data_IF_853268816204
#
_entry.id   IF_853268816204
#
_cell.length_a   1.000
_cell.length_b   1.000
_cell.length_c   1.000
_cell.angle_alpha   90.00
_cell.angle_beta   90.00
_cell.angle_gamma   90.00
#
_symmetry.space_group_name_H-M   'P 1'
#
loop_
_entity.id
_entity.type
_entity.pdbx_description
1 polymer ?
#
# COMPACT_ATOMS: atom_id res chain seq x y z
N UNK A 1 -10.19 -46.02 1.20
CA UNK A 1 -11.06 -46.05 0.64
C UNK A 1 -11.78 -44.77 1.72
N UNK A 2 -11.98 -43.46 1.89
CA UNK A 2 -12.87 -42.88 2.38
C UNK A 2 -14.09 -42.79 1.86
N UNK A 3 -15.76 -43.63 3.03
CA UNK A 3 -16.91 -43.58 2.55
C UNK A 3 -17.37 -42.33 2.94
N UNK A 4 -17.36 -41.28 1.58
CA UNK A 4 -18.51 -40.16 1.73
C UNK A 4 -19.54 -40.45 1.97
N UNK A 5 -21.00 -40.20 3.24
CA UNK A 5 -21.90 -40.82 3.19
C UNK A 5 -22.81 -39.68 2.55
N UNK A 6 -23.37 -40.37 1.65
CA UNK A 6 -24.31 -39.59 0.46
C UNK A 6 -25.45 -38.89 1.47
N UNK A 7 -25.63 -37.44 1.08
CA UNK A 7 -26.75 -36.64 1.30
C UNK A 7 -28.56 -37.55 1.85
N UNK A 8 -28.75 -38.76 0.96
CA UNK A 8 -29.61 -39.36 1.37
C UNK A 8 -29.72 -40.15 2.77
N UNK A 9 -28.10 -40.80 2.45
CA UNK A 9 -27.58 -41.55 4.02
C UNK A 9 -27.64 -40.72 5.44
N UNK A 10 -27.17 -39.23 5.24
CA UNK A 10 -27.16 -38.05 6.05
C UNK A 10 -29.20 -37.86 6.61
N UNK A 11 -29.67 -37.96 5.18
CA UNK A 11 -30.91 -37.73 6.20
C UNK A 11 -31.72 -39.23 6.80
N UNK A 12 -31.70 -40.54 5.96
CA UNK A 12 -31.47 -41.00 6.70
C UNK A 12 -31.64 -41.43 8.35
N UNK A 13 -30.22 -40.74 8.69
CA UNK A 13 -29.34 -40.88 10.17
C UNK A 13 -30.10 -40.28 10.81
N UNK A 14 -30.23 -38.83 10.55
CA UNK A 14 -31.19 -37.65 11.16
C UNK A 14 -32.33 -38.24 11.48
N UNK A 15 -33.39 -39.16 10.49
CA UNK A 15 -34.47 -38.99 10.68
C UNK A 15 -34.81 -40.25 11.50
N UNK A 16 -33.60 -41.31 11.70
CA UNK A 16 -33.80 -42.44 13.21
C UNK A 16 -33.46 -41.50 14.37
N UNK A 17 -32.31 -40.51 13.99
CA UNK A 17 -31.81 -40.33 15.47
C UNK A 17 -32.81 -39.42 16.40
N UNK A 18 -34.08 -38.64 15.57
CA UNK A 18 -35.23 -38.14 15.26
C UNK A 18 -36.56 -39.28 16.00
N UNK A 19 -36.10 -40.56 15.71
CA UNK A 19 -36.90 -41.53 16.13
C UNK A 19 -37.85 -41.45 15.04
N UNK A 20 -38.01 -41.14 14.20
CA UNK A 20 -39.00 -40.83 12.94
C UNK A 20 -39.23 -41.94 11.99
N UNK A 21 -40.29 -42.47 11.75
CA UNK A 21 -40.58 -43.43 10.25
C UNK A 21 -40.41 -42.50 8.83
N UNK A 22 -40.08 -42.91 7.66
CA UNK A 22 -40.50 -42.61 6.53
C UNK A 22 -41.66 -41.44 5.91
N UNK A 23 -43.06 -41.59 6.60
CA UNK A 23 -43.81 -41.39 6.53
C UNK A 23 -44.35 -40.46 7.56
N UNK A 24 -43.82 -40.15 8.90
CA UNK A 24 -43.69 -39.28 9.75
C UNK A 24 -43.02 -38.24 9.31
N UNK A 25 -41.73 -38.46 8.90
CA UNK A 25 -40.83 -37.67 8.12
C UNK A 25 -41.78 -36.82 6.97
N UNK A 26 -42.43 -37.97 6.18
CA UNK A 26 -43.23 -37.46 5.16
C UNK A 26 -44.39 -36.39 4.94
N UNK A 27 -45.06 -36.67 6.23
CA UNK A 27 -46.32 -35.59 7.00
C UNK A 27 -45.92 -34.53 7.43
N UNK A 28 -44.58 -34.32 8.20
CA UNK A 28 -44.08 -32.96 8.67
C UNK A 28 -43.27 -32.50 8.00
N UNK A 29 -42.34 -32.76 6.92
CA UNK A 29 -42.51 -31.76 5.84
C UNK A 29 -43.13 -31.46 4.58
N UNK A 30 -44.50 -32.39 4.57
CA UNK A 30 -45.56 -32.01 3.50
C UNK A 30 -45.20 -32.36 2.65
N UNK A 31 -44.44 -33.97 2.68
CA UNK A 31 -43.88 -34.12 1.18
C UNK A 31 -44.58 -35.92 1.25
N UNK A 32 -44.60 -36.70 -0.30
CA UNK A 32 -44.87 -38.05 0.05
C UNK A 32 -44.02 -38.77 0.25
N UNK A 33 -44.19 -39.89 1.54
CA UNK A 33 -43.46 -41.16 1.42
C UNK A 33 -42.49 -41.82 0.54
N UNK A 34 -43.12 -41.96 -0.78
CA UNK A 34 -41.89 -42.02 -2.02
C UNK A 34 -40.93 -40.54 -2.22
N UNK A 35 -41.60 -39.56 -2.23
CA UNK A 35 -40.31 -38.78 -2.46
C UNK A 35 -38.99 -38.56 -1.07
N UNK A 36 -39.59 -39.03 -0.17
CA UNK A 36 -38.45 -39.39 1.27
C UNK A 36 -37.68 -40.94 0.81
N UNK A 37 -38.54 -41.71 0.29
CA UNK A 37 -37.79 -42.65 -0.03
C UNK A 37 -36.90 -42.40 -0.76
N UNK A 38 -37.08 -41.83 -1.91
CA UNK A 38 -36.24 -41.95 -3.39
C UNK A 38 -34.97 -40.97 -2.65
N UNK A 39 -35.42 -40.18 -2.44
CA UNK A 39 -34.49 -39.15 -1.73
C UNK A 39 -33.37 -39.98 -0.86
N UNK A 40 -33.42 -40.85 0.16
CA UNK A 40 -32.71 -41.51 0.85
C UNK A 40 -31.60 -42.49 0.62
N UNK A 41 -32.60 -42.83 -0.61
CA UNK A 41 -31.85 -43.64 -1.28
C UNK A 41 -30.49 -43.09 -2.76
N UNK A 42 -31.28 -41.95 -2.27
CA UNK A 42 -30.06 -40.59 -3.63
C UNK A 42 -30.39 -41.06 -5.10
N UNK A 43 -31.59 -41.20 -5.21
CA UNK A 43 -32.65 -41.59 -6.36
C UNK A 43 -32.59 -39.82 -7.80
N UNK A 44 -32.60 -39.06 -6.94
CA UNK A 44 -32.42 -37.48 -7.34
C UNK A 44 -31.89 -36.59 -6.56
N UNK A 45 -31.40 -35.36 -6.87
CA UNK A 45 -30.85 -34.14 -6.62
C UNK A 45 -32.16 -33.38 -5.98
N UNK A 46 -32.67 -33.30 -4.50
CA UNK A 46 -33.63 -32.20 -4.11
C UNK A 46 -33.34 -30.87 -4.87
N UNK A 47 -34.52 -30.01 -4.33
CA UNK A 47 -34.52 -28.51 -4.52
C UNK A 47 -34.13 -27.92 -3.39
N UNK A 48 -34.08 -26.69 -3.45
CA UNK A 48 -33.68 -25.80 -1.88
C UNK A 48 -34.58 -25.75 -1.55
N UNK A 49 -35.92 -25.86 -1.36
CA UNK A 49 -36.70 -25.86 -1.46
C UNK A 49 -36.99 -26.72 -0.55
N UNK A 50 -37.83 -28.11 -1.09
CA UNK A 50 -37.19 -29.60 -1.11
C UNK A 50 -36.38 -29.29 0.57
N UNK A 51 -35.08 -29.42 0.24
CA UNK A 51 -34.01 -29.27 1.48
C UNK A 51 -34.35 -28.58 2.95
N UNK A 52 -35.06 -27.31 2.66
CA UNK A 52 -35.30 -26.33 3.77
C UNK A 52 -36.49 -27.21 4.52
N UNK A 53 -37.65 -27.54 3.36
CA UNK A 53 -38.90 -28.38 4.16
C UNK A 53 -38.28 -29.28 5.98
N UNK A 54 -37.48 -30.18 4.76
CA UNK A 54 -36.89 -31.35 5.60
C UNK A 54 -36.47 -30.85 6.55
N UNK A 55 -35.29 -30.01 7.15
CA UNK A 55 -34.44 -29.58 7.29
C UNK A 55 -35.30 -28.69 8.52
N UNK A 56 -36.17 -28.28 8.48
CA UNK A 56 -37.35 -27.38 9.25
C UNK A 56 -38.18 -28.57 10.23
N UNK A 57 -38.42 -30.06 9.19
CA UNK A 57 -39.25 -30.90 9.61
C UNK A 57 -38.64 -31.92 10.99
N UNK A 58 -37.17 -31.79 10.70
CA UNK A 58 -35.98 -32.34 11.75
C UNK A 58 -35.39 -31.08 12.68
N UNK A 59 -36.03 -30.47 12.63
CA UNK A 59 -35.22 -29.67 13.73
C UNK A 59 -33.67 -28.71 13.27
N UNK A 60 -33.76 -29.07 12.14
CA UNK A 60 -31.92 -28.65 11.80
C UNK A 60 -31.85 -27.77 11.00
N UNK A 61 -30.40 -26.82 11.02
CA UNK A 61 -30.37 -25.28 10.34
C UNK A 61 -29.94 -26.38 8.51
N UNK A 62 -29.77 -25.62 7.71
CA UNK A 62 -30.20 -25.96 6.63
C UNK A 62 -28.61 -26.66 6.20
N UNK A 63 -27.82 -25.83 6.71
CA UNK A 63 -26.10 -25.93 6.38
C UNK A 63 -25.74 -27.36 6.82
N UNK A 64 -26.32 -28.15 8.12
CA UNK A 64 -26.53 -29.35 8.59
C UNK A 64 -26.55 -30.40 7.32
N UNK A 65 -27.47 -30.10 6.07
CA UNK A 65 -27.99 -31.38 5.39
C UNK A 65 -27.63 -30.58 4.14
N UNK A 66 -26.95 -29.55 3.86
CA UNK A 66 -26.37 -29.13 2.88
C UNK A 66 -24.56 -29.31 2.78
N UNK A 67 -24.25 -30.31 2.28
CA UNK A 67 -22.92 -30.52 2.00
C UNK A 67 -22.17 -29.15 1.71
N UNK A 68 -21.34 -28.34 2.49
CA UNK A 68 -20.56 -26.96 2.30
C UNK A 68 -19.79 -27.35 1.31
N UNK A 69 -19.64 -27.19 -0.07
CA UNK A 69 -18.61 -27.47 -0.19
C UNK A 69 -17.16 -27.32 0.20
N UNK A 70 -16.86 -28.60 0.26
CA UNK A 70 -15.46 -28.66 1.41
C UNK A 70 -14.21 -28.44 0.60
N UNK A 71 -14.47 -28.16 -0.44
CA UNK A 71 -13.48 -27.47 -1.70
C UNK A 71 -13.96 -26.47 -2.14
N UNK A 72 -13.09 -25.14 -2.46
CA UNK A 72 -13.27 -24.57 -2.83
C UNK A 72 -13.10 -24.93 -4.23
N UNK A 73 -13.94 -23.92 -5.41
CA UNK A 73 -13.43 -24.24 -6.75
C UNK A 73 -11.97 -23.66 -7.48
N UNK A 74 -11.48 -24.56 -8.04
CA UNK A 74 -10.25 -23.67 -8.81
C UNK A 74 -9.91 -21.99 -9.29
N UNK A 75 -11.04 -21.36 -9.47
CA UNK A 75 -11.22 -19.96 -10.07
C UNK A 75 -11.22 -19.23 -8.52
N UNK A 76 -12.39 -19.69 -7.19
CA UNK A 76 -12.01 -19.46 -6.35
C UNK A 76 -10.49 -19.46 -5.17
N UNK A 77 -9.94 -20.59 -5.71
CA UNK A 77 -8.26 -20.78 -5.16
C UNK A 77 -7.57 -20.03 -5.88
N UNK A 78 -7.67 -19.55 -7.08
CA UNK A 78 -7.07 -18.79 -8.00
C UNK A 78 -7.30 -16.94 -7.35
N UNK A 79 -7.94 -16.70 -7.23
CA UNK A 79 -9.07 -15.56 -6.72
C UNK A 79 -7.96 -15.39 -4.92
N UNK A 80 -8.35 -16.81 -4.45
CA UNK A 80 -7.58 -16.90 -2.39
C UNK A 80 -6.01 -16.75 -3.04
N UNK A 81 -5.40 -16.98 -3.42
CA UNK A 81 -3.77 -17.23 -4.20
C UNK A 81 -3.38 -15.35 -4.47
N UNK A 82 -4.40 -15.19 -5.60
CA UNK A 82 -4.30 -13.47 -5.92
C UNK A 82 -4.62 -12.82 -5.07
N UNK A 83 -5.07 -12.68 -3.79
CA UNK A 83 -5.31 -12.02 -2.22
C UNK A 83 -4.14 -12.14 -1.72
N UNK A 84 -3.65 -13.05 -1.11
CA UNK A 84 -2.31 -13.44 -0.38
C UNK A 84 -1.45 -12.64 -1.58
N UNK A 85 -1.69 -12.66 -2.40
CA UNK A 85 -0.07 -11.96 -3.00
C UNK A 85 -0.43 -10.59 -2.92
N UNK A 86 -1.56 -9.98 -3.06
CA UNK A 86 -1.76 -8.81 -2.72
C UNK A 86 -1.34 -8.54 -1.10
N UNK A 87 -1.89 -9.15 -0.25
CA UNK A 87 -1.37 -8.88 1.37
C UNK A 87 0.40 -9.40 1.80
N UNK A 88 1.18 -9.29 0.54
CA UNK A 88 2.83 -10.12 0.89
C UNK A 88 2.72 -11.01 2.07
N UNK A 89 1.81 -12.30 1.29
CA UNK A 89 1.83 -13.53 2.17
C UNK A 89 2.55 -14.35 1.20
N UNK A 90 3.19 -14.72 0.51
CA UNK A 90 3.75 -15.89 -0.56
C UNK A 90 3.81 -16.96 0.02
N UNK A 91 4.35 -16.82 0.96
CA UNK A 91 4.54 -18.70 1.18
C UNK A 91 3.11 -19.23 1.29
N UNK A 92 1.52 -18.74 1.66
CA UNK A 92 0.71 -18.92 1.67
C UNK A 92 -0.34 -18.81 0.15
N UNK A 93 0.49 -18.23 -0.66
CA UNK A 93 0.16 -18.12 -2.16
C UNK A 93 0.92 -19.44 -2.68
N UNK A 94 1.95 -19.44 -2.22
CA UNK A 94 2.65 -20.84 -2.95
C UNK A 94 1.72 -22.30 -2.51
N UNK A 95 1.43 -22.27 -1.00
CA UNK A 95 0.43 -23.63 -0.84
C UNK A 95 -1.00 -23.81 -1.68
N UNK A 96 -1.29 -22.43 -1.11
CA UNK A 96 -3.00 -22.20 -2.37
C UNK A 96 -2.53 -23.09 -3.76
N UNK A 97 -1.05 -22.26 -4.61
CA UNK A 97 -1.00 -22.84 -5.93
C UNK A 97 -1.11 -24.32 -5.96
N UNK A 98 0.03 -24.50 -5.27
CA UNK A 98 0.45 -26.46 -5.13
C UNK A 98 -1.28 -27.05 -4.69
N UNK A 99 -2.38 -26.46 -3.86
CA UNK A 99 -3.05 -27.22 -4.01
C UNK A 99 -3.81 -27.42 -5.34
N UNK A 100 -3.68 -26.18 -6.36
CA UNK A 100 -4.55 -26.16 -7.35
C UNK A 100 -3.82 -27.06 -8.19
N UNK A 101 -2.43 -26.87 -8.23
CA UNK A 101 -2.07 -28.09 -9.21
C UNK A 101 -2.17 -29.87 -9.03
N UNK A 102 -2.66 -29.71 -7.62
CA UNK A 102 -2.90 -31.15 -7.84
C UNK A 102 -4.05 -31.86 -7.91
N UNK A 103 -5.13 -30.18 -8.79
CA UNK A 103 -6.78 -31.15 -8.85
C UNK A 103 -6.78 -31.44 -10.14
N UNK A 104 -5.88 -31.93 -10.82
CA UNK A 104 -5.71 -32.31 -12.46
C UNK A 104 -5.79 -31.52 -13.34
N UNK A 105 -6.74 -31.43 -14.48
CA UNK A 105 -6.82 -30.65 -15.60
C UNK A 105 -7.07 -29.32 -15.40
N UNK A 106 -6.39 -28.34 -15.72
CA UNK A 106 -6.41 -27.09 -15.72
C UNK A 106 -7.27 -26.44 -16.84
N UNK A 107 -7.86 -25.68 -16.98
CA UNK A 107 -8.34 -24.95 -18.24
C UNK A 107 -7.00 -24.24 -18.97
N UNK A 108 -6.75 -23.49 -20.16
CA UNK A 108 -5.55 -23.21 -20.52
C UNK A 108 -5.61 -21.71 -19.73
N UNK A 109 -6.64 -20.74 -19.81
CA UNK A 109 -6.53 -19.67 -19.20
C UNK A 109 -6.06 -19.51 -17.39
N UNK A 110 -6.85 -21.08 -16.91
CA UNK A 110 -6.43 -20.95 -15.35
C UNK A 110 -4.88 -21.48 -15.27
N UNK A 111 -4.56 -22.33 -16.11
CA UNK A 111 -2.96 -22.43 -16.25
C UNK A 111 -1.81 -21.08 -16.39
N UNK A 112 -2.70 -20.16 -17.29
CA UNK A 112 -1.75 -18.92 -17.63
C UNK A 112 -1.73 -18.22 -16.17
N UNK A 113 -3.00 -18.24 -15.72
CA UNK A 113 -3.25 -17.52 -14.54
C UNK A 113 -2.34 -17.93 -13.45
N UNK A 114 -2.35 -19.42 -13.23
CA UNK A 114 -1.26 -20.14 -12.17
C UNK A 114 0.08 -19.68 -12.17
N UNK A 115 0.38 -19.61 -13.45
CA UNK A 115 1.36 -19.55 -13.95
C UNK A 115 2.34 -18.16 -13.75
N UNK A 116 1.50 -16.94 -13.86
CA UNK A 116 1.55 -15.56 -13.69
C UNK A 116 1.55 -15.54 -12.10
N UNK A 117 0.43 -16.11 -10.87
CA UNK A 117 0.76 -16.07 -9.87
C UNK A 117 1.91 -16.63 -8.70
N UNK A 118 2.42 -17.91 -9.40
CA UNK A 118 3.50 -18.34 -9.39
C UNK A 118 4.74 -17.79 -9.26
N UNK A 119 4.50 -17.30 -10.93
CA UNK A 119 6.19 -16.18 -10.87
C UNK A 119 5.67 -14.84 -10.24
N UNK A 120 4.79 -14.64 -9.83
CA UNK A 120 4.69 -13.19 -8.95
C UNK A 120 5.35 -13.50 -7.07
N UNK A 121 4.83 -14.94 -6.65
CA UNK A 121 5.21 -15.34 -5.92
C UNK A 121 6.63 -15.80 -5.39
N UNK A 122 7.29 -16.12 -6.45
CA UNK A 122 8.26 -16.31 -7.08
C UNK A 122 9.87 -15.05 -6.36
N UNK A 123 9.09 -14.06 -7.03
CA UNK A 123 9.42 -12.99 -7.33
C UNK A 123 10.39 -12.15 -6.01
N UNK A 124 9.52 -12.00 -5.15
CA UNK A 124 10.01 -12.11 -3.79
C UNK A 124 10.99 -12.70 -3.28
N UNK A 125 11.36 -14.22 -3.67
CA UNK A 125 12.52 -14.62 -3.53
C UNK A 125 13.55 -14.31 -3.83
N UNK A 126 15.19 -14.38 -3.09
CA UNK A 126 16.30 -14.44 -4.00
C UNK A 126 16.94 -14.39 -5.09
N UNK A 127 16.38 -15.72 -5.22
CA UNK A 127 16.57 -16.36 -6.45
C UNK A 127 15.20 -15.58 -7.98
N UNK A 128 15.60 -14.62 -8.47
CA UNK A 128 14.58 -14.03 -9.54
C UNK A 128 14.35 -15.03 -10.92
N UNK A 129 15.19 -14.87 -11.35
CA UNK A 129 15.48 -15.51 -12.64
C UNK A 129 14.65 -15.95 -13.38
N UNK A 130 14.54 -17.30 -12.34
CA UNK A 130 13.58 -18.37 -13.18
C UNK A 130 11.99 -17.82 -13.20
N UNK A 131 11.79 -16.70 -11.68
CA UNK A 131 10.43 -16.51 -12.22
C UNK A 131 10.30 -15.37 -13.39
N UNK A 132 11.23 -14.63 -13.98
CA UNK A 132 11.55 -13.70 -14.75
C UNK A 132 11.60 -14.37 -16.07
N UNK A 133 12.00 -15.64 -16.13
CA UNK A 133 11.82 -16.77 -17.02
C UNK A 133 10.48 -16.84 -17.27
N UNK A 134 10.17 -17.22 -16.23
CA UNK A 134 8.04 -17.83 -16.39
C UNK A 134 7.47 -16.60 -16.96
N UNK A 135 8.02 -15.46 -17.01
CA UNK A 135 6.92 -14.33 -17.14
C UNK A 135 7.21 -13.85 -18.68
N UNK A 136 8.40 -14.31 -19.25
CA UNK A 136 8.50 -13.40 -20.55
C UNK A 136 8.06 -14.78 -21.48
N UNK A 137 8.23 -16.12 -21.16
CA UNK A 137 7.65 -17.34 -21.92
C UNK A 137 6.17 -16.72 -21.67
N UNK A 138 5.73 -16.56 -20.57
CA UNK A 138 4.38 -16.12 -20.87
C UNK A 138 3.44 -15.35 -21.54
N UNK A 139 4.34 -14.38 -21.48
CA UNK A 139 4.15 -12.62 -22.42
C UNK A 139 4.56 -13.10 -24.10
N UNK A 140 5.40 -13.79 -24.16
CA UNK A 140 5.21 -14.28 -25.44
C UNK A 140 4.67 -15.37 -26.15
N UNK A 141 3.70 -16.09 -25.14
CA UNK A 141 3.20 -17.10 -25.54
C UNK A 141 1.79 -16.59 -25.92
N UNK A 142 1.24 -15.18 -25.16
CA UNK A 142 -0.04 -14.32 -25.18
C UNK A 142 0.07 -13.81 -26.53
N UNK A 143 1.27 -13.56 -26.69
CA UNK A 143 1.46 -11.94 -27.93
C UNK A 143 1.35 -13.26 -29.48
N UNK A 144 1.42 -14.47 -29.36
CA UNK A 144 1.00 -15.08 -30.09
C UNK A 144 -0.26 -15.90 -30.47
N UNK A 145 -0.92 -15.78 -29.32
CA UNK A 145 -2.63 -15.65 -29.59
C UNK A 145 -3.63 -15.09 -30.01
N UNK A 146 -4.33 -15.73 -30.81
CA UNK A 146 -5.03 -15.01 -32.03
C UNK A 146 -5.99 -14.36 -31.04
N UNK A 147 -6.42 -14.26 -29.97
CA UNK A 147 -7.44 -13.22 -28.79
C UNK A 147 -6.37 -13.04 -27.96
N UNK A 148 -6.12 -11.86 -27.93
CA UNK A 148 -5.54 -11.32 -26.78
C UNK A 148 -6.19 -10.61 -25.73
N UNK A 149 -5.91 -11.14 -24.88
CA UNK A 149 -6.46 -10.68 -23.14
C UNK A 149 -5.48 -9.53 -22.95
N UNK A 150 -5.36 -8.27 -23.41
CA UNK A 150 -4.64 -6.87 -23.32
C UNK A 150 -5.04 -6.80 -21.83
N UNK A 151 -5.80 -7.12 -21.05
CA UNK A 151 -5.42 -6.55 -19.42
C UNK A 151 -4.54 -8.06 -18.39
N UNK A 152 -4.86 -8.90 -19.15
CA UNK A 152 -3.60 -9.77 -18.53
C UNK A 152 -2.27 -9.77 -19.29
N UNK A 153 -2.52 -9.51 -20.62
CA UNK A 153 -0.64 -9.48 -20.39
C UNK A 153 -0.59 -8.09 -20.16
N UNK A 154 -0.45 -6.79 -19.47
CA UNK A 154 -0.60 -5.80 -18.73
C UNK A 154 -0.18 -6.49 -17.17
N UNK A 155 -1.27 -7.52 -16.79
CA UNK A 155 -0.55 -7.80 -15.48
C UNK A 155 0.87 -8.50 -15.76
N UNK A 156 0.95 -9.45 -16.81
CA UNK A 156 2.13 -10.06 -16.49
C UNK A 156 3.70 -8.86 -16.97
N UNK A 157 3.14 -7.76 -17.88
CA UNK A 157 4.30 -6.31 -17.70
C UNK A 157 4.33 -5.66 -16.79
N UNK A 158 3.22 -5.70 -15.75
CA UNK A 158 3.65 -4.84 -14.50
C UNK A 158 4.06 -5.85 -13.50
N UNK A 159 3.99 -7.83 -13.51
CA UNK A 159 4.71 -8.54 -12.95
C UNK A 159 6.68 -8.66 -13.29
N UNK A 160 6.51 -8.10 -14.67
CA UNK A 160 7.91 -8.41 -15.17
C UNK A 160 8.86 -6.96 -14.85
N UNK A 161 8.08 -6.10 -14.67
CA UNK A 161 8.39 -4.38 -13.94
C UNK A 161 8.87 -4.56 -12.63
N UNK A 162 8.12 -5.02 -11.85
CA UNK A 162 8.00 -5.20 -10.46
C UNK A 162 9.14 -6.20 -10.21
N UNK A 163 9.88 -7.26 -10.87
CA UNK A 163 10.52 -8.11 -11.00
C UNK A 163 11.78 -7.48 -10.98
N UNK A 164 12.16 -6.84 -11.87
CA UNK A 164 13.20 -6.13 -12.56
C UNK A 164 13.45 -5.17 -11.56
N UNK A 165 12.72 -4.27 -11.06
CA UNK A 165 12.54 -3.32 -9.97
C UNK A 165 13.16 -3.71 -8.91
N UNK A 166 13.18 -4.66 -8.20
CA UNK A 166 13.56 -5.64 -7.06
C UNK A 166 15.14 -6.42 -7.49
N UNK A 167 15.57 -6.77 -8.74
CA UNK A 167 16.48 -6.95 -9.09
C UNK A 167 17.22 -5.77 -9.29
N UNK A 168 17.41 -4.53 -8.96
CA UNK A 168 17.73 -3.67 -9.21
C UNK A 168 17.80 -2.76 -10.58
N UNK A 169 17.44 -3.17 -11.91
CA UNK A 169 17.24 -3.03 -13.24
C UNK A 169 16.12 -2.02 -13.19
N UNK A 170 15.94 -0.67 -12.87
CA UNK A 170 14.98 0.22 -12.92
C UNK A 170 14.56 0.76 -14.58
N UNK A 171 15.90 0.63 -15.59
CA UNK A 171 15.68 0.76 -16.68
C UNK A 171 14.72 -0.01 -17.67
N UNK A 172 15.04 -1.37 -17.36
CA UNK A 172 14.61 -2.56 -17.99
C UNK A 172 13.21 -2.65 -17.33
N UNK A 173 13.08 -2.61 -15.78
CA UNK A 173 11.54 -2.05 -14.92
C UNK A 173 10.76 -1.24 -16.03
N UNK A 174 11.47 0.14 -15.92
CA UNK A 174 10.42 1.08 -16.75
C UNK A 174 9.87 0.89 -18.10
N UNK A 175 10.65 -0.04 -18.51
CA UNK A 175 10.58 -0.41 -20.03
C UNK A 175 9.02 -1.36 -20.06
N UNK A 176 9.37 -2.50 -19.17
CA UNK A 176 8.08 -3.60 -18.91
C UNK A 176 6.56 -2.47 -18.65
N UNK A 177 7.29 -1.61 -17.32
CA UNK A 177 5.71 -1.23 -17.10
C UNK A 177 5.22 -0.10 -18.06
N UNK A 178 5.90 0.62 -19.11
CA UNK A 178 5.44 1.65 -20.31
C UNK A 178 4.69 0.86 -21.46
N UNK A 179 5.12 -0.45 -21.36
CA UNK A 179 4.65 -1.38 -22.40
C UNK A 179 3.20 -1.75 -21.69
N UNK A 180 3.16 -2.18 -20.77
CA UNK A 180 1.84 -1.97 -19.77
C UNK A 180 0.58 -1.36 -19.84
N UNK A 181 0.89 -0.14 -19.68
CA UNK A 181 0.81 1.22 -20.20
C UNK A 181 -0.23 1.13 -21.08
N UNK A 182 0.90 0.93 -22.56
CA UNK A 182 0.17 1.31 -23.84
C UNK A 182 -0.66 0.51 -24.10
N UNK A 183 -0.46 -1.22 -23.69
CA UNK A 183 -1.57 -1.76 -23.65
C UNK A 183 -2.76 -1.38 -22.91
N UNK A 184 -2.75 -1.16 -21.50
CA UNK A 184 -4.06 -0.81 -21.41
C UNK A 184 -4.71 0.45 -21.75
N UNK A 185 -3.71 1.69 -22.60
CA UNK A 185 -4.50 2.89 -22.69
C UNK A 185 -5.28 2.94 -24.24
N UNK A 186 -4.83 1.65 -24.79
CA UNK A 186 -5.49 1.16 -26.10
C UNK A 186 -6.53 0.65 -25.94
N UNK A 187 -7.26 0.28 -24.68
CA UNK A 187 -8.82 -0.03 -24.55
C UNK A 187 -9.69 0.53 -24.15
N UNK A 188 -11.23 0.25 -24.52
CA UNK A 188 -12.05 1.40 -24.73
C UNK A 188 -12.46 1.51 -23.15
N UNK A 189 -12.50 0.67 -22.51
CA UNK A 189 -12.67 0.24 -20.99
C UNK A 189 -11.45 -0.15 -20.71
N UNK A 190 -10.30 0.13 -19.47
CA UNK A 190 -9.56 -0.17 -18.76
C UNK A 190 -9.67 -0.56 -17.43
N UNK A 191 -9.14 -1.20 -17.05
CA UNK A 191 -8.48 -2.06 -15.61
C UNK A 191 -7.92 -0.86 -14.85
N UNK A 192 -8.93 -0.06 -13.87
CA UNK A 192 -8.43 0.88 -12.98
C UNK A 192 -7.51 0.54 -11.79
N UNK A 193 -7.67 -0.97 -11.55
CA UNK A 193 -6.67 -1.13 -10.91
C UNK A 193 -5.37 -1.49 -10.94
N UNK A 194 -5.60 -2.15 -12.28
CA UNK A 194 -3.61 -2.35 -12.93
C UNK A 194 -3.61 -1.07 -13.52
N UNK A 195 -3.92 -0.20 -14.18
CA UNK A 195 -3.92 0.95 -14.37
C UNK A 195 -3.05 1.54 -13.42
N UNK A 196 -3.56 1.61 -12.25
CA UNK A 196 -3.13 2.29 -11.04
C UNK A 196 -1.94 1.29 -10.32
N UNK A 197 -1.74 0.54 -10.17
CA UNK A 197 -1.00 -0.36 -10.03
C UNK A 197 0.39 -0.07 -11.14
N UNK A 198 0.34 -0.15 -12.82
CA UNK A 198 1.70 0.15 -13.19
C UNK A 198 2.40 1.68 -12.82
N UNK A 199 1.10 2.17 -12.88
CA UNK A 199 1.48 3.87 -12.36
C UNK A 199 1.99 4.15 -11.46
N UNK A 200 1.79 3.51 -10.33
CA UNK A 200 2.52 3.29 -8.96
C UNK A 200 3.90 3.15 -8.66
N UNK A 201 4.35 1.79 -9.82
CA UNK A 201 5.67 0.87 -9.96
C UNK A 201 6.28 1.75 -10.74
N UNK A 202 5.72 2.63 -11.47
CA UNK A 202 6.26 3.28 -12.69
C UNK A 202 7.10 4.84 -12.00
N UNK A 203 6.35 5.35 -10.97
CA UNK A 203 6.93 6.30 -9.86
C UNK A 203 7.78 5.92 -9.38
N UNK A 204 7.78 4.38 -8.79
CA UNK A 204 9.02 4.57 -7.80
C UNK A 204 9.70 4.26 -8.44
N UNK A 205 9.88 3.44 -9.79
CA UNK A 205 11.45 3.03 -10.47
C UNK A 205 11.80 4.83 -11.00
N UNK A 206 11.03 5.86 -11.53
CA UNK A 206 11.41 6.98 -11.95
C UNK A 206 11.86 7.78 -10.93
N UNK A 207 11.23 7.67 -9.50
CA UNK A 207 12.12 8.43 -8.19
C UNK A 207 13.76 7.93 -8.13
N UNK A 208 13.93 6.29 -8.40
CA UNK A 208 15.02 5.88 -8.19
C UNK A 208 15.72 6.27 -9.28
N UNK A 209 15.63 6.70 -10.62
CA UNK A 209 16.12 6.85 -11.52
C UNK A 209 16.21 9.05 -11.79
N UNK A 210 15.54 9.00 -10.85
CA UNK A 210 15.62 10.30 -10.42
C UNK A 210 15.11 11.44 -11.57
N UNK A 211 14.07 10.81 -12.11
CA UNK A 211 13.60 11.35 -13.49
C UNK A 211 11.77 11.75 -12.72
N UNK A 212 12.02 12.84 -12.22
CA UNK A 212 11.00 13.65 -11.01
C UNK A 212 9.75 14.14 -11.76
N UNK A 213 9.73 14.38 -12.93
CA UNK A 213 8.37 14.48 -14.13
C UNK A 213 7.61 13.66 -13.69
N UNK A 214 8.56 12.38 -14.46
CA UNK A 214 7.64 11.11 -15.10
C UNK A 214 7.11 10.65 -13.26
N UNK A 215 8.13 10.40 -12.64
CA UNK A 215 7.77 10.19 -11.27
C UNK A 215 6.28 11.07 -10.37
N UNK A 216 6.44 12.20 -10.75
CA UNK A 216 5.15 13.31 -10.09
C UNK A 216 3.69 13.15 -11.68
N UNK A 217 3.88 12.54 -12.59
CA UNK A 217 3.03 12.20 -13.31
C UNK A 217 2.07 11.41 -13.02
N UNK A 218 3.27 10.25 -12.97
CA UNK A 218 2.50 8.56 -12.27
C UNK A 218 1.92 8.77 -11.45
N UNK A 219 2.25 8.84 -10.22
CA UNK A 219 2.12 8.88 -8.98
C UNK A 219 0.70 9.57 -8.70
N UNK A 220 0.40 10.99 -9.58
CA UNK A 220 -0.51 11.84 -9.70
C UNK A 220 -1.22 10.86 -10.33
N UNK A 221 -1.13 10.47 -11.29
CA UNK A 221 -2.55 9.12 -12.15
C UNK A 221 -2.57 7.99 -10.95
N UNK A 222 -2.26 7.17 -10.26
CA UNK A 222 -2.26 6.31 -9.05
C UNK A 222 -3.04 6.80 -8.60
N UNK A 223 -2.77 8.05 -7.74
CA UNK A 223 -3.47 8.61 -6.68
C UNK A 223 -5.12 8.31 -7.58
N UNK A 224 -5.47 9.36 -8.17
CA UNK A 224 -6.30 9.20 -8.94
C UNK A 224 -7.22 8.13 -9.25
N UNK A 225 -6.60 6.96 -9.97
CA UNK A 225 -7.07 5.45 -10.26
C UNK A 225 -7.08 4.65 -8.75
N UNK A 226 -6.56 4.63 -7.28
CA UNK A 226 -6.59 4.23 -6.77
C UNK A 226 -8.23 4.75 -5.80
N UNK A 227 -8.46 5.78 -6.06
CA UNK A 227 -9.81 6.70 -5.52
C UNK A 227 -10.97 6.33 -5.82
N UNK A 228 -10.98 5.56 -7.35
CA UNK A 228 -11.94 4.93 -8.09
C UNK A 228 -12.12 3.40 -7.46
N UNK A 229 -11.01 2.77 -6.95
CA UNK A 229 -10.81 1.54 -6.52
C UNK A 229 -11.24 1.32 -5.28
N UNK A 230 -11.44 2.17 -4.52
CA UNK A 230 -12.14 1.73 -2.91
C UNK A 230 -11.07 1.33 -1.87
N UNK A 231 -9.49 1.76 -1.90
CA UNK A 231 -8.92 1.08 -0.87
C UNK A 231 -7.88 2.07 -0.27
N UNK A 232 -8.60 2.78 0.55
CA UNK A 232 -8.22 3.86 1.30
C UNK A 232 -6.94 3.99 1.85
N UNK A 233 -6.27 2.97 2.50
CA UNK A 233 -4.64 2.38 2.27
C UNK A 233 -3.85 2.48 1.15
N UNK A 234 -3.69 2.48 0.27
CA UNK A 234 -3.04 2.19 -0.80
C UNK A 234 -3.14 3.95 -1.36
N UNK A 235 -4.63 4.60 -1.34
CA UNK A 235 -4.43 5.61 -1.81
C UNK A 235 -3.77 6.87 -0.97
N UNK A 236 -4.14 6.25 0.25
CA UNK A 236 -3.17 6.99 1.20
C UNK A 236 -1.32 6.98 1.53
N UNK A 237 -1.01 5.98 0.55
CA UNK A 237 0.39 5.25 0.57
C UNK A 237 0.74 6.37 -0.74
N UNK A 238 -0.46 6.65 -1.88
CA UNK A 238 0.36 7.50 -3.16
C UNK A 238 0.35 8.68 -3.02
N UNK A 239 -0.45 9.23 -1.66
CA UNK A 239 -0.47 10.49 -1.53
C UNK A 239 0.40 11.36 -0.42
N UNK A 240 0.90 10.20 0.17
CA UNK A 240 2.24 10.02 1.15
C UNK A 240 3.87 10.40 0.34
N UNK A 241 3.68 9.60 -1.02
CA UNK A 241 5.09 9.21 -1.66
C UNK A 241 4.55 11.14 -2.40
N UNK A 242 3.53 11.38 -3.06
CA UNK A 242 3.26 12.62 -3.30
C UNK A 242 3.35 13.79 -2.60
N UNK A 243 3.36 14.03 -1.16
CA UNK A 243 4.03 15.07 -0.59
C UNK A 243 4.82 14.87 -0.26
N UNK A 244 5.97 14.07 -0.41
CA UNK A 244 7.41 13.87 -0.34
C UNK A 244 7.48 14.16 -1.23
N UNK A 245 7.46 13.83 -2.58
CA UNK A 245 7.70 14.76 -3.64
C UNK A 245 7.78 16.39 -3.57
N UNK A 246 6.69 16.67 -3.56
CA UNK A 246 6.09 18.10 -3.53
C UNK A 246 7.34 18.66 -2.10
N UNK A 247 7.20 18.31 -1.34
CA UNK A 247 8.11 18.61 -0.23
C UNK A 247 9.86 18.88 -0.76
N UNK A 248 10.12 18.11 -1.85
CA UNK A 248 11.70 17.88 -1.90
C UNK A 248 11.56 19.40 -3.33
N UNK A 249 10.76 19.45 -3.68
CA UNK A 249 10.22 20.37 -4.79
C UNK A 249 10.38 21.79 -4.49
N UNK A 250 10.31 22.13 -2.43
CA UNK A 250 9.66 23.21 -2.16
C UNK A 250 8.26 23.93 -3.00
N UNK A 251 7.39 22.99 -2.48
CA UNK A 251 6.49 23.32 -2.96
C UNK A 251 5.09 23.00 -1.53
N UNK A 252 5.19 23.75 -0.99
CA UNK A 252 4.71 23.27 1.13
C UNK A 252 3.04 23.41 0.72
N UNK A 253 2.39 23.71 -0.67
CA UNK A 253 0.85 24.17 -0.42
C UNK A 253 0.48 23.16 -1.20
N UNK A 254 1.50 22.29 -2.06
CA UNK A 254 0.61 21.16 -2.67
C UNK A 254 1.08 19.70 -1.81
N UNK A 255 2.36 19.55 -1.26
CA UNK A 255 2.87 18.95 -0.21
C UNK A 255 1.57 18.71 0.89
N UNK A 256 1.63 20.17 1.97
CA UNK A 256 0.31 19.89 2.74
C UNK A 256 -0.92 19.25 2.23
N UNK A 257 -1.11 19.83 0.91
CA UNK A 257 -2.68 19.05 0.63
C UNK A 257 -2.79 17.61 0.21
N UNK A 258 -1.68 16.96 -0.16
CA UNK A 258 -1.07 16.03 -0.37
C UNK A 258 -1.13 15.16 1.07
N UNK A 259 -0.51 15.31 2.23
CA UNK A 259 -0.25 15.14 3.52
C UNK A 259 -1.90 14.57 4.27
N UNK A 260 -2.63 15.96 3.91
CA UNK A 260 -4.56 15.65 4.50
C UNK A 260 -5.24 14.75 4.05
N UNK A 261 -4.92 14.58 2.32
CA UNK A 261 -5.38 13.67 1.46
C UNK A 261 -5.11 12.27 2.14
N UNK A 262 -3.83 11.82 2.37
CA UNK A 262 -2.85 10.45 2.99
C UNK A 262 -3.41 10.46 4.24
N UNK A 263 -3.96 11.82 5.16
CA UNK A 263 -4.58 11.49 7.02
C UNK A 263 -5.47 11.08 6.74
N UNK A 264 -6.60 11.53 5.72
CA UNK A 264 -8.39 11.23 5.63
C UNK A 264 -7.95 9.41 5.28
N UNK A 265 -7.50 9.09 4.32
CA UNK A 265 -7.44 8.08 3.81
C UNK A 265 -6.61 6.90 5.12
N UNK A 266 -5.84 7.07 5.36
CA UNK A 266 -5.87 5.93 6.59
C UNK A 266 -6.19 6.56 7.64
N UNK A 267 -7.17 7.45 7.61
CA UNK A 267 -8.49 7.36 8.98
C UNK A 267 -9.39 6.48 8.29
N UNK A 268 -9.92 6.35 7.49
CA UNK A 268 -11.02 5.18 6.37
C UNK A 268 -10.63 3.98 6.90
N UNK A 269 -8.76 3.39 6.59
CA UNK A 269 -8.18 2.35 6.58
C UNK A 269 -8.38 1.99 8.25
N UNK A 270 -8.44 2.70 8.97
CA UNK A 270 -8.15 2.84 10.26
C UNK A 270 -6.77 1.98 11.27
N UNK A 271 -5.90 2.90 9.91
CA UNK A 271 -4.75 2.78 10.06
C UNK A 271 -3.93 3.52 11.01
N UNK A 272 -4.31 4.14 12.16
CA UNK A 272 -4.35 5.09 13.37
C UNK A 272 -2.53 5.53 13.04
N UNK A 273 -2.21 4.90 13.38
CA UNK A 273 -0.61 4.44 13.21
C UNK A 273 -0.38 5.92 12.55
N UNK A 274 -0.04 5.71 11.29
CA UNK A 274 -0.04 6.48 9.77
C UNK A 274 -0.86 7.70 10.21
N UNK A 275 -2.15 7.61 10.13
CA UNK A 275 -3.08 8.53 10.18
C UNK A 275 -2.05 9.95 11.62
N UNK A 276 -1.55 9.28 12.67
CA UNK A 276 -1.08 10.05 13.53
C UNK A 276 0.19 10.64 12.96
N UNK A 277 1.11 9.75 12.48
CA UNK A 277 2.27 10.08 11.62
C UNK A 277 2.15 11.61 10.85
N UNK A 278 1.55 11.35 10.04
CA UNK A 278 1.06 12.56 8.63
C UNK A 278 0.47 13.70 9.45
N UNK A 279 -0.68 13.42 10.61
CA UNK A 279 -1.21 14.42 10.92
C UNK A 279 -0.42 15.66 11.54
N UNK A 280 0.55 15.54 12.03
CA UNK A 280 1.52 16.61 12.90
C UNK A 280 1.90 17.58 11.26
N UNK A 281 2.51 16.43 10.39
CA UNK A 281 2.87 17.14 9.11
C UNK A 281 2.19 18.05 7.91
N UNK A 282 1.20 17.43 8.45
CA UNK A 282 0.05 18.15 7.29
C UNK A 282 -0.46 19.75 8.66
N UNK A 283 -0.70 19.49 9.37
CA UNK A 283 -1.03 20.95 10.88
C UNK A 283 -0.11 22.27 10.70
N UNK A 284 1.19 21.06 10.35
CA UNK A 284 2.59 22.52 10.16
C UNK A 284 2.48 23.02 8.57
N UNK A 285 2.52 22.30 7.72
CA UNK A 285 2.64 22.68 6.44
C UNK A 285 1.29 23.51 6.04
N UNK A 286 0.07 23.74 6.37
CA UNK A 286 -1.37 24.20 5.78
C UNK A 286 -1.05 25.43 7.36
N UNK A 287 -0.05 25.71 7.99
CA UNK A 287 -0.18 27.04 8.88
C UNK A 287 -1.40 26.74 9.84
N UNK A 288 -1.80 25.59 10.32
CA UNK A 288 -2.69 25.85 11.57
C UNK A 288 -1.96 26.89 13.10
N UNK A 289 -3.02 26.96 13.66
CA UNK A 289 -2.59 27.76 14.64
C UNK A 289 -1.41 26.95 15.64
N UNK A 290 -0.76 27.84 16.17
CA UNK A 290 0.32 26.93 16.96
C UNK A 290 0.38 26.19 17.73
N UNK A 291 -0.58 26.14 18.67
CA UNK A 291 -1.11 24.85 19.57
C UNK A 291 -1.60 23.82 18.78
N UNK A 292 -2.45 24.17 17.86
CA UNK A 292 -2.71 22.90 17.24
C UNK A 292 -1.79 22.01 16.41
N UNK A 293 -1.06 22.96 15.84
CA UNK A 293 0.55 22.44 15.31
C UNK A 293 1.38 21.63 16.61
N UNK A 294 1.88 22.03 17.89
CA UNK A 294 2.56 21.47 18.42
C UNK A 294 1.48 20.38 18.98
N UNK A 295 0.53 20.31 19.17
CA UNK A 295 0.09 19.53 19.59
C UNK A 295 -0.19 18.08 19.12
N UNK A 296 -0.74 18.47 17.68
CA UNK A 296 -0.52 16.98 16.43
C UNK A 296 0.94 16.69 16.14
N UNK A 297 2.22 17.51 16.59
CA UNK A 297 3.20 16.99 16.59
C UNK A 297 3.84 16.08 17.48
N UNK A 298 3.44 16.72 18.99
CA UNK A 298 3.84 16.00 20.05
C UNK A 298 3.07 14.70 20.13
N UNK A 299 2.24 14.56 19.44
CA UNK A 299 0.96 13.08 19.38
C UNK A 299 2.09 12.34 18.40
N UNK A 300 2.42 12.96 17.72
CA UNK A 300 3.52 12.26 16.33
C UNK A 300 4.55 11.28 16.69
N UNK A 301 4.92 12.12 18.46
CA UNK A 301 6.44 11.52 18.81
C UNK A 301 5.40 10.63 19.63
N UNK A 302 4.40 10.31 20.28
CA UNK A 302 3.95 9.51 20.91
C UNK A 302 4.06 7.85 20.34
N UNK A 303 3.67 8.17 18.66
CA UNK A 303 4.31 6.71 18.16
C UNK A 303 5.41 6.08 17.81
N UNK A 304 5.87 5.08 17.59
CA UNK A 304 7.33 4.51 17.32
C UNK A 304 7.75 5.60 15.82
N UNK A 305 9.05 5.94 15.60
CA UNK A 305 9.01 6.58 14.32
C UNK A 305 10.73 6.35 14.01
N UNK A 306 11.05 6.48 12.77
CA UNK A 306 12.17 6.04 12.47
C UNK A 306 13.17 7.32 12.89
N UNK A 307 14.48 7.37 13.26
CA UNK A 307 15.00 8.32 13.19
C UNK A 307 15.32 9.93 12.50
N UNK A 308 14.90 9.47 11.76
CA UNK A 308 14.91 11.00 10.70
C UNK A 308 13.95 11.28 10.39
N UNK A 309 12.50 10.66 10.85
CA UNK A 309 11.08 11.40 10.71
C UNK A 309 10.88 12.16 12.14
N UNK A 310 11.22 11.03 13.56
CA UNK A 310 11.63 12.15 14.59
C UNK A 310 12.36 13.15 14.64
N UNK A 311 13.51 13.10 14.33
CA UNK A 311 14.15 14.32 13.67
C UNK A 311 13.58 15.42 13.13
N UNK A 312 12.59 15.07 11.71
CA UNK A 312 11.77 16.14 11.50
C UNK A 312 10.93 16.64 12.36
N UNK A 313 9.92 16.10 12.95
CA UNK A 313 8.90 16.53 13.96
C UNK A 313 9.48 17.32 15.02
N UNK A 314 11.01 16.89 15.40
CA UNK A 314 11.36 17.94 16.18
C UNK A 314 12.02 19.34 15.95
N UNK A 315 12.46 18.75 14.90
CA UNK A 315 12.61 20.51 14.07
C UNK A 315 11.43 21.46 13.71
N UNK A 316 10.20 20.62 13.19
CA UNK A 316 9.43 21.74 12.81
C UNK A 316 8.79 22.16 14.15
N UNK A 317 8.52 21.21 15.33
CA UNK A 317 8.39 21.85 16.95
C UNK A 317 9.21 22.98 17.42
N UNK A 318 10.81 22.60 17.17
CA UNK A 318 11.58 23.97 17.00
C UNK A 318 11.60 25.27 16.18
N UNK A 319 10.82 25.07 14.99
CA UNK A 319 9.96 26.21 14.06
C UNK A 319 9.31 26.81 14.58
N UNK A 320 8.23 26.26 15.23
CA UNK A 320 7.22 26.36 15.48
C UNK A 320 7.07 27.10 17.15
N UNK A 321 8.14 27.16 17.62
CA UNK A 321 8.75 27.19 19.36
C UNK A 321 9.23 28.76 18.87
N UNK A 322 10.33 28.53 17.69
CA UNK A 322 11.06 29.76 17.36
C UNK A 322 9.78 31.05 16.80
N UNK A 323 8.80 30.84 15.90
CA UNK A 323 7.70 32.05 15.53
C UNK A 323 7.40 32.92 16.86
N UNK A 324 6.90 31.57 17.76
CA UNK A 324 6.38 32.16 19.17
C UNK A 324 7.30 32.88 20.05
N UNK A 325 8.44 33.62 19.86
CA UNK A 325 10.08 33.90 20.31
C UNK A 325 10.19 33.39 21.32
N UNK A 326 9.65 31.60 21.66
CA UNK A 326 10.04 30.80 23.09
C UNK A 326 11.89 30.31 22.98
N UNK A 327 12.73 30.81 22.59
CA UNK A 327 14.00 30.17 22.37
C UNK A 327 14.30 29.42 23.13
N UNK A 328 13.67 29.11 24.54
CA UNK A 328 14.11 27.86 25.09
C UNK A 328 13.83 26.79 24.83
N UNK A 329 12.42 26.77 23.97
CA UNK A 329 12.15 25.69 23.77
C UNK A 329 12.50 25.06 22.78
N UNK A 330 12.56 26.33 21.63
CA UNK A 330 12.68 25.94 19.99
C UNK A 330 14.07 25.04 20.12
N UNK A 331 15.10 26.07 21.13
CA UNK A 331 16.56 25.45 21.38
C UNK A 331 16.73 23.44 21.22
N UNK A 332 15.92 23.57 22.95
CA UNK A 332 16.12 22.65 23.03
C UNK A 332 15.35 21.35 21.61
N UNK A 333 14.25 21.86 21.51
CA UNK A 333 13.57 21.13 20.31
C UNK A 333 14.70 20.53 19.35
N UNK A 334 15.02 21.51 18.69
CA UNK A 334 16.23 21.83 17.70
C UNK A 334 17.56 20.29 17.99
N UNK A 335 18.10 20.95 19.32
CA UNK A 335 19.16 20.27 19.88
C UNK A 335 18.92 18.60 19.90
N UNK A 336 17.50 18.38 19.28
CA UNK A 336 17.44 16.99 20.15
C UNK A 336 16.92 16.47 18.23
N UNK A 337 16.87 17.20 17.85
CA UNK A 337 16.61 16.80 15.97
C UNK A 337 17.80 16.59 15.40
N UNK A 338 18.63 17.89 15.99
CA UNK A 338 20.18 17.34 15.36
C UNK A 338 21.19 16.16 15.71
N UNK A 339 20.87 15.85 16.72
CA UNK A 339 21.18 14.39 17.87
C UNK A 339 20.58 13.25 16.93
N UNK A 340 18.97 13.53 16.43
CA UNK A 340 18.60 11.84 15.67
C UNK A 340 19.10 11.95 14.30
N UNK A 341 19.29 12.92 13.64
CA UNK A 341 19.90 13.73 11.99
C UNK A 341 21.17 13.33 11.70
N UNK A 342 22.22 14.13 12.40
CA UNK A 342 23.48 14.08 12.49
C UNK A 342 23.80 12.43 11.81
N UNK A 343 24.04 11.78 12.50
CA UNK A 343 24.39 10.35 12.51
C UNK A 343 24.19 10.05 10.82
N UNK A 344 23.07 9.94 10.17
CA UNK A 344 22.86 9.80 8.97
C UNK A 344 23.64 10.77 7.71
N UNK A 345 24.99 11.29 7.70
CA UNK A 345 25.19 12.00 6.89
C UNK A 345 24.36 12.99 6.25
N UNK A 346 24.61 13.63 4.75
CA UNK A 346 23.79 14.34 4.27
C UNK A 346 22.48 14.27 3.32
N UNK A 347 21.77 14.61 4.50
CA UNK A 347 20.41 14.27 4.17
C UNK A 347 19.67 15.73 4.05
N UNK A 348 18.25 15.81 3.21
CA UNK A 348 17.45 16.59 3.90
C UNK A 348 16.70 17.20 5.07
N UNK A 349 16.68 16.24 5.83
CA UNK A 349 16.12 16.58 7.37
C UNK A 349 17.20 16.93 8.09
N UNK A 350 18.59 16.77 8.02
CA UNK A 350 19.89 17.10 8.91
C UNK A 350 20.05 18.64 8.38
N UNK A 351 20.00 19.03 7.09
CA UNK A 351 20.23 20.34 6.71
C UNK A 351 19.14 21.22 6.54
N UNK A 352 18.29 20.87 6.80
CA UNK A 352 16.62 21.48 7.57
C UNK A 352 16.89 21.70 9.07
N UNK A 353 17.40 20.87 9.68
CA UNK A 353 17.58 21.25 11.17
C UNK A 353 18.60 22.11 11.67
N UNK A 354 19.80 22.20 10.54
CA UNK A 354 20.45 23.21 10.58
C UNK A 354 20.10 24.70 10.36
N UNK A 355 19.87 24.53 9.39
CA UNK A 355 18.84 25.31 8.69
C UNK A 355 18.12 26.33 9.82
N UNK A 356 17.43 25.33 10.67
CA UNK A 356 16.20 26.21 11.61
C UNK A 356 17.04 26.47 12.91
N UNK A 357 18.46 25.72 12.93
CA UNK A 357 19.50 25.71 14.21
C UNK A 357 20.00 27.54 14.20
N UNK A 358 20.02 27.79 12.92
CA UNK A 358 20.90 28.92 12.11
C UNK A 358 19.90 30.12 12.60
N UNK A 359 18.76 29.68 12.75
CA UNK A 359 17.60 30.74 12.45
C UNK A 359 17.28 31.10 14.01
N UNK A 360 17.23 29.62 14.94
CA UNK A 360 17.55 30.24 16.41
C UNK A 360 18.73 30.87 16.78
N UNK A 361 19.92 31.17 16.69
CA UNK A 361 20.91 31.82 16.61
C UNK A 361 21.08 32.89 16.66
N UNK A 362 20.44 33.26 15.43
CA UNK A 362 20.08 34.56 14.88
C UNK A 362 19.59 35.51 15.88
N UNK A 363 18.12 34.53 16.22
CA UNK A 363 17.21 35.29 17.11
C UNK A 363 17.34 35.67 18.82
N UNK A 364 18.59 34.34 18.68
CA UNK A 364 19.47 34.49 20.14
C UNK A 364 20.23 35.48 20.46
N UNK A 365 20.39 36.46 19.20
CA UNK A 365 21.82 37.02 18.74
C UNK A 365 23.25 36.81 19.05
N UNK A 366 23.44 35.20 18.90
CA UNK A 366 24.47 34.23 18.64
C UNK A 366 24.85 34.41 17.06
N UNK A 367 25.48 35.67 16.66
CA UNK A 367 25.70 36.15 15.20
C UNK A 367 27.04 34.96 14.90
N UNK A 368 27.56 35.34 15.61
CA UNK A 368 28.98 34.45 15.24
C UNK A 368 28.43 33.27 14.85
N UNK A 369 27.83 32.09 15.58
CA UNK A 369 27.45 30.61 15.72
C UNK A 369 26.41 30.42 14.45
N UNK A 370 25.30 31.87 14.56
CA UNK A 370 23.90 31.77 13.13
C UNK A 370 24.81 31.87 11.68
N UNK A 371 25.74 32.66 11.46
CA UNK A 371 26.68 32.64 10.61
C UNK A 371 27.42 31.11 10.20
N UNK A 372 28.09 30.53 10.87
CA UNK A 372 28.88 29.26 10.51
C UNK A 372 27.85 28.25 10.21
N UNK A 373 26.95 27.96 11.02
CA UNK A 373 25.25 27.16 11.19
C UNK A 373 25.06 27.37 9.65
N UNK A 374 24.85 28.50 9.32
CA UNK A 374 23.88 28.80 8.65
C UNK A 374 24.82 28.20 7.20
N UNK A 375 26.07 28.49 6.86
CA UNK A 375 26.87 27.99 5.83
C UNK A 375 27.31 26.73 5.66
N UNK A 376 27.10 26.18 6.74
CA UNK A 376 27.81 24.79 6.80
C UNK A 376 26.25 23.65 6.67
N UNK A 377 24.65 24.90 6.90
CA UNK A 377 23.38 24.19 6.11
C UNK A 377 23.66 24.01 5.08
N UNK A 378 23.89 25.43 4.14
CA UNK A 378 23.97 25.59 2.64
C UNK A 378 25.24 24.59 2.07
N UNK A 379 26.20 24.29 2.64
CA UNK A 379 26.80 23.27 2.22
C UNK A 379 26.25 22.13 1.81
N UNK A 380 25.41 21.52 2.44
CA UNK A 380 24.79 20.34 3.00
C UNK A 380 23.50 20.36 1.33
N UNK A 381 22.67 21.75 1.74
CA UNK A 381 21.57 21.76 0.53
C UNK A 381 22.61 21.75 -0.62
N UNK A 382 23.47 21.96 -0.74
CA UNK A 382 24.30 22.12 -2.58
C UNK A 382 24.75 21.18 -2.86
N UNK A 383 24.78 19.82 -2.20
CA UNK A 383 24.87 18.51 -2.21
C UNK A 383 23.63 17.52 -2.75
N UNK A 384 22.53 18.25 -2.13
CA UNK A 384 20.93 17.90 -1.82
C UNK A 384 20.40 18.43 -3.89
N UNK A 385 19.73 17.89 -4.72
CA UNK A 385 18.91 18.24 -5.50
C UNK A 385 17.88 18.77 -5.22
N UNK A 386 17.48 19.77 -5.70
CA UNK A 386 16.02 20.56 -5.63
C UNK A 386 16.04 21.53 -4.54
N UNK A 387 16.91 21.71 -3.82
CA UNK A 387 16.53 22.70 -2.23
C UNK A 387 17.42 23.94 -2.63
N UNK A 388 16.90 24.11 -3.73
CA UNK A 388 17.81 26.06 -4.35
C UNK A 388 17.14 26.57 -3.35
N UNK A 389 15.87 27.11 -2.83
CA UNK A 389 14.83 27.94 -1.89
C UNK A 389 15.72 28.00 -1.19
N UNK A 390 15.91 26.67 0.19
CA UNK A 390 16.66 26.41 1.57
C UNK A 390 18.27 27.00 1.70
N UNK A 391 19.05 26.68 0.24
CA UNK A 391 20.42 27.02 -0.12
C UNK A 391 20.31 28.66 -0.14
N UNK A 392 19.33 29.48 -0.43
CA UNK A 392 19.27 30.53 -0.58
C UNK A 392 19.15 31.28 0.68
N UNK A 393 18.24 30.08 1.53
CA UNK A 393 17.66 31.36 2.52
C UNK A 393 18.85 30.93 3.91
N UNK A 394 19.38 30.00 3.74
CA UNK A 394 20.74 29.90 4.78
C UNK A 394 21.97 30.73 4.05
N UNK A 395 21.77 31.22 2.85
CA UNK A 395 22.97 32.80 2.55
C UNK A 395 22.29 33.98 2.86
N UNK A 396 20.90 34.03 2.93
CA UNK A 396 20.53 35.53 3.59
C UNK A 396 20.24 35.18 4.61
N UNK A 397 20.71 34.36 6.06
CA UNK A 397 20.56 34.57 7.10
C UNK A 397 22.13 34.53 7.96
N UNK A 398 23.25 33.74 6.87
CA UNK A 398 24.49 34.14 7.16
C UNK A 398 24.73 34.95 7.21
N UNK A 399 24.44 35.76 5.77
CA UNK A 399 25.01 37.57 5.14
C UNK A 399 24.16 38.06 6.21
N UNK A 400 23.35 38.38 7.00
CA UNK A 400 22.30 38.87 7.89
C UNK A 400 23.01 38.59 9.15
N UNK A 401 23.68 37.64 9.66
CA UNK A 401 24.49 37.56 11.19
C UNK A 401 25.31 38.51 10.97
N UNK A 402 26.37 38.05 9.81
CA UNK A 402 27.42 38.87 9.63
C UNK A 402 27.34 40.20 9.49
N UNK A 403 26.22 40.86 9.33
CA UNK A 403 25.85 42.07 8.82
C UNK A 403 25.56 42.90 10.26
N UNK A 404 25.16 41.66 10.99
CA UNK A 404 24.52 42.08 12.68
C UNK A 404 25.87 42.24 13.58
N UNK A 405 26.57 41.36 13.19
CA UNK A 405 27.70 41.61 13.75
C UNK A 405 28.99 42.92 13.49
N UNK A 406 29.36 43.02 12.43
CA UNK A 406 29.35 44.45 12.28
C UNK A 406 29.25 45.58 13.01
N UNK A 407 27.57 45.66 12.50
CA UNK A 407 27.08 46.77 13.47
C UNK A 407 27.09 46.93 14.70
N UNK A 408 27.26 45.81 15.49
CA UNK A 408 27.65 46.08 17.19
C UNK A 408 28.69 46.34 17.59
N UNK A 409 29.51 46.41 16.66
CA UNK A 409 31.22 47.20 17.22
C UNK A 409 31.14 48.21 17.37
N UNK A 410 30.21 49.49 16.31
CA UNK A 410 30.37 50.87 17.04
C UNK A 410 29.63 51.35 17.93
N UNK A 411 29.65 50.82 19.24
CA UNK A 411 29.09 51.55 20.55
C UNK A 411 30.26 51.98 21.13
#
# INVERSE_FOLDING_TARGET
>A
MSQFASLGSKLKSYREAKGFNQKELAEKSGISPSTVSALENGRFTPSPDLLQRIALALGLPLHDLVDQPTELTVEALLDVARLQLLRREEALALQTIAQIRERGTLLEDQQDELQLLEASARLAQPDRLPALEMLYALVYKLELAAQIDHVFVARVQLALGEGWMQNGDFVTAVHHLKRGLEVMNQLPVPDALVLAQLHHSLSACSHLLRDEDEMSASIAKAAELFHATNSPRSIGEMYRELAQSYHEKNDPVRAARAYQQAVACYEIALHLDWKVRFDGYAAFLTGQPPDVTLAALQKQLEVPLEPLDEALAYTRIGKVHLNLNDLPAAKAAIMKALELSAPHGTTGVYAYAMLVQAEVLLAAGEYDLASETAFAASDLYAQLPFYHTNLKECLRIGKEAVLRMRGGGNG
#
